data_IF_498322976079
#
_entry.id   IF_498322976079
#
_cell.length_a   1.000
_cell.length_b   1.000
_cell.length_c   1.000
_cell.angle_alpha   90.00
_cell.angle_beta   90.00
_cell.angle_gamma   90.00
#
_symmetry.space_group_name_H-M   'P 1'
#
loop_
_entity.id
_entity.type
_entity.pdbx_description
1 polymer ?
#
# COMPACT_ATOMS: atom_id res chain seq x y z
N UNK A 1 -11.82 14.42 -32.46
CA UNK A 1 -12.28 12.97 -31.46
C UNK A 1 -11.95 12.99 -30.11
N UNK A 2 -12.95 13.04 -28.99
CA UNK A 2 -12.80 13.37 -27.40
C UNK A 2 -12.55 11.67 -26.94
N UNK A 3 -11.30 11.29 -27.03
CA UNK A 3 -11.42 9.93 -26.15
C UNK A 3 -12.05 10.49 -24.48
N UNK A 4 -13.49 10.12 -24.31
CA UNK A 4 -13.57 9.96 -22.56
C UNK A 4 -13.70 8.78 -22.61
N UNK A 5 -12.41 8.35 -21.40
CA UNK A 5 -12.37 7.00 -21.22
C UNK A 5 -13.84 6.68 -20.12
N UNK A 6 -14.96 5.89 -20.19
CA UNK A 6 -15.58 5.64 -19.14
C UNK A 6 -15.20 4.76 -18.36
N UNK A 7 -14.65 4.59 -17.12
CA UNK A 7 -14.10 3.85 -16.32
C UNK A 7 -14.54 4.24 -14.71
N UNK A 8 -15.67 5.40 -15.27
CA UNK A 8 -15.81 6.60 -13.98
C UNK A 8 -17.25 5.54 -13.37
N UNK A 9 -16.68 4.32 -12.22
CA UNK A 9 -17.59 3.66 -11.66
C UNK A 9 -17.13 2.31 -11.25
N UNK A 10 -16.63 2.41 -10.17
CA UNK A 10 -17.07 1.15 -9.60
C UNK A 10 -15.82 0.08 -9.27
N UNK A 11 -14.80 -0.14 -10.59
CA UNK A 11 -14.07 -0.99 -11.09
C UNK A 11 -12.82 0.18 -10.32
N UNK A 12 -12.49 1.18 -9.82
CA UNK A 12 -11.56 1.95 -9.55
C UNK A 12 -11.42 2.17 -8.30
N UNK A 13 -12.13 0.99 -7.26
CA UNK A 13 -11.54 0.81 -6.11
C UNK A 13 -10.27 -0.13 -5.89
N UNK A 14 -9.13 0.60 -5.62
CA UNK A 14 -7.94 -0.35 -5.67
C UNK A 14 -7.72 0.19 -3.76
N UNK A 15 -8.01 -1.20 -3.23
CA UNK A 15 -7.42 -1.79 -1.85
C UNK A 15 -6.27 -1.79 -1.66
N UNK A 16 -5.62 -1.24 -0.95
CA UNK A 16 -3.96 -1.61 -0.33
C UNK A 16 -3.77 -2.23 1.38
N UNK A 17 -3.12 -3.25 1.32
CA UNK A 17 -2.71 -4.12 2.59
C UNK A 17 -1.36 -4.29 2.51
N UNK A 18 -0.53 -4.40 3.51
CA UNK A 18 0.60 -4.86 4.17
C UNK A 18 0.75 -6.23 3.77
N UNK A 19 1.11 -6.95 2.80
CA UNK A 19 1.67 -8.71 2.58
C UNK A 19 2.59 -8.51 2.93
N UNK A 20 3.85 -9.86 3.21
CA UNK A 20 4.82 -9.99 3.66
C UNK A 20 5.71 -9.16 4.24
N UNK A 21 4.91 -8.16 5.48
CA UNK A 21 5.69 -7.28 5.92
C UNK A 21 6.17 -7.37 7.86
N UNK A 22 6.70 -7.64 8.55
CA UNK A 22 7.22 -7.98 9.36
C UNK A 22 6.24 -7.08 10.05
N UNK A 23 6.10 -8.18 11.40
CA UNK A 23 4.46 -7.31 12.32
C UNK A 23 5.29 -5.98 13.08
N UNK A 24 6.76 -6.17 13.77
CA UNK A 24 7.38 -4.85 14.55
C UNK A 24 6.95 -3.62 12.43
N UNK A 25 7.30 -3.93 11.43
CA UNK A 25 6.93 -3.00 10.68
C UNK A 25 5.48 -2.19 10.65
N UNK A 26 4.61 -3.31 10.50
CA UNK A 26 2.99 -2.74 10.11
C UNK A 26 2.73 -2.22 11.92
N UNK A 27 3.53 -2.06 13.11
CA UNK A 27 2.96 -1.48 13.90
C UNK A 27 4.12 0.01 14.04
N UNK A 28 5.10 0.38 12.80
CA UNK A 28 5.83 1.44 13.10
C UNK A 28 5.02 2.09 11.87
N UNK A 29 4.11 1.70 11.38
CA UNK A 29 4.14 2.00 9.65
C UNK A 29 2.30 1.61 9.41
N UNK A 30 1.59 2.87 9.23
CA UNK A 30 0.00 2.70 8.26
C UNK A 30 0.25 2.63 7.33
N UNK A 31 -0.84 2.15 6.93
CA UNK A 31 -1.24 2.33 5.15
C UNK A 31 -2.48 2.47 4.80
N UNK A 32 -2.92 3.41 4.06
CA UNK A 32 -4.19 3.97 4.19
C UNK A 32 -5.10 2.82 3.13
N UNK A 33 -5.97 1.84 3.28
CA UNK A 33 -6.56 1.05 2.61
C UNK A 33 -6.86 1.30 1.16
N UNK A 34 -7.46 2.91 1.13
CA UNK A 34 -8.55 3.29 -0.21
C UNK A 34 -7.27 4.18 -0.78
N UNK A 35 -6.24 5.25 -0.37
CA UNK A 35 -5.06 6.23 -0.69
C UNK A 35 -4.06 5.58 -1.46
N UNK A 36 -3.55 4.36 -0.23
CA UNK A 36 -2.38 3.76 -0.53
C UNK A 36 -0.72 4.88 0.00
N UNK A 37 -1.79 5.45 0.84
CA UNK A 37 -0.83 6.44 1.79
C UNK A 37 -0.32 5.75 2.86
N UNK A 38 1.51 5.73 2.87
CA UNK A 38 2.18 5.24 3.83
C UNK A 38 2.35 6.10 5.34
N UNK A 39 1.76 6.09 6.15
CA UNK A 39 2.90 7.21 7.22
C UNK A 39 3.20 6.55 8.55
N UNK A 40 4.15 6.83 8.52
CA UNK A 40 4.69 6.52 10.00
C UNK A 40 4.24 6.58 11.21
N UNK A 41 3.73 5.64 11.81
CA UNK A 41 2.89 5.99 13.53
C UNK A 41 3.68 5.40 14.51
N UNK A 42 5.04 4.78 14.46
CA UNK A 42 5.45 4.62 15.35
C UNK A 42 7.16 5.18 15.60
N UNK A 43 8.05 5.06 16.53
CA UNK A 43 8.99 5.90 16.68
C UNK A 43 10.54 4.79 15.69
N UNK A 44 10.39 5.24 14.60
CA UNK A 44 11.57 4.96 13.78
C UNK A 44 12.64 5.05 14.45
N UNK A 45 13.65 4.18 15.08
CA UNK A 45 14.79 3.99 15.63
C UNK A 45 16.10 3.23 14.74
N UNK A 46 17.43 4.04 14.33
CA UNK A 46 18.22 3.36 13.60
C UNK A 46 18.63 2.69 13.94
N UNK A 47 18.93 2.76 15.37
CA UNK A 47 20.08 1.49 16.10
C UNK A 47 19.12 0.29 16.47
N UNK A 48 18.04 0.74 16.17
CA UNK A 48 17.07 -0.72 16.56
C UNK A 48 16.70 -1.57 14.84
N UNK A 49 16.61 -0.64 13.50
CA UNK A 49 16.28 -1.06 12.34
C UNK A 49 17.16 -0.14 11.65
N UNK A 50 18.15 -0.73 10.37
CA UNK A 50 18.54 0.34 9.64
C UNK A 50 18.15 0.50 8.43
N UNK A 51 16.86 -0.83 7.94
CA UNK A 51 15.88 -0.26 7.08
C UNK A 51 14.46 -1.38 7.22
N UNK A 52 13.89 -1.33 6.42
CA UNK A 52 12.26 -1.51 6.83
C UNK A 52 11.44 -1.85 5.86
N UNK A 53 11.58 -3.08 5.23
CA UNK A 53 11.29 -3.90 4.06
C UNK A 53 9.62 -4.40 4.26
N UNK A 54 9.05 -3.51 3.51
CA UNK A 54 7.57 -3.02 3.44
C UNK A 54 7.30 -3.86 2.06
N UNK A 55 5.95 -4.99 2.00
CA UNK A 55 5.56 -5.01 0.70
C UNK A 55 3.71 -4.97 0.69
N UNK A 56 3.29 -4.01 -0.22
CA UNK A 56 2.27 -3.40 -0.04
C UNK A 56 1.62 -4.28 -1.55
N UNK A 57 0.18 -4.68 -1.54
CA UNK A 57 -0.64 -5.54 -2.29
C UNK A 57 -1.73 -4.58 -2.73
N UNK A 58 -1.60 -4.03 -3.56
CA UNK A 58 -2.93 -3.00 -4.63
C UNK A 58 -4.04 -3.97 -4.95
N UNK A 59 -5.04 -4.23 -4.67
CA UNK A 59 -6.35 -5.25 -5.39
C UNK A 59 -7.35 -4.35 -5.90
N UNK A 60 -7.43 -4.35 -7.18
CA UNK A 60 -8.48 -3.11 -7.93
C UNK A 60 -9.85 -4.44 -7.34
N UNK A 61 -10.85 -3.52 -8.20
CA UNK A 61 -12.63 -4.21 -7.91
C UNK A 61 -12.60 -5.30 -8.42
N UNK A 62 -11.76 -5.70 -9.27
CA UNK A 62 -11.44 -6.76 -10.61
C UNK A 62 -10.74 -7.60 -10.30
N UNK A 63 -10.16 -7.99 -9.10
CA UNK A 63 -9.43 -8.84 -8.53
C UNK A 63 -7.99 -9.26 -9.30
N UNK A 64 -7.84 -8.19 -10.14
CA UNK A 64 -6.02 -7.92 -10.16
C UNK A 64 -5.19 -7.56 -9.12
N UNK A 65 -4.28 -7.98 -9.16
CA UNK A 65 -3.32 -7.47 -7.81
C UNK A 65 -2.01 -6.81 -8.16
N UNK A 66 -1.51 -5.96 -7.56
CA UNK A 66 -0.41 -5.83 -8.08
C UNK A 66 0.50 -5.50 -6.79
N UNK A 67 2.04 -6.07 -6.56
CA UNK A 67 2.99 -5.72 -5.61
C UNK A 67 3.95 -4.57 -5.51
N UNK A 68 4.13 -4.21 -5.10
CA UNK A 68 4.76 -2.89 -4.63
C UNK A 68 5.79 -3.34 -3.49
N UNK A 69 7.52 -3.31 -3.44
CA UNK A 69 8.07 -3.37 -2.24
C UNK A 69 8.92 -2.05 -1.88
N UNK A 70 8.56 -1.78 -0.70
CA UNK A 70 9.06 -0.48 -0.60
C UNK A 70 10.19 -1.37 0.62
N UNK A 71 12.07 -0.49 0.57
CA UNK A 71 12.69 -0.87 1.00
C UNK A 71 13.71 0.34 1.81
#
# INVERSE_FOLDING_TARGET
VAAADPDEGSNGEVRYAFTQTPERSRQLFQLNPTTGEIRVAGKLDFEEAKSHKMVVKATDGGELSGHCKVQ
#
